data_IF_117572796600
#
_entry.id   IF_117572796600
#
_cell.length_a   1.000
_cell.length_b   1.000
_cell.length_c   1.000
_cell.angle_alpha   90.00
_cell.angle_beta   90.00
_cell.angle_gamma   90.00
#
_symmetry.space_group_name_H-M   'P 1'
#
loop_
_entity.id
_entity.type
_entity.pdbx_description
1 polymer ?
#
# COMPACT_ATOMS: atom_id res chain seq x y z
N UNK A 1 -0.30 -2.01 5.04
CA UNK A 1 -1.31 -1.54 3.70
C UNK A 1 -0.40 -0.53 2.99
N UNK A 2 0.17 0.21 3.16
CA UNK A 2 1.19 1.34 2.15
C UNK A 2 2.83 1.26 2.19
N UNK A 3 3.72 1.80 1.30
CA UNK A 3 4.71 1.81 1.29
C UNK A 3 5.38 0.68 0.25
N UNK A 4 4.46 -0.01 -0.48
CA UNK A 4 4.83 -1.33 -1.67
C UNK A 4 5.42 -0.80 -2.90
N UNK A 5 4.94 0.40 -3.07
CA UNK A 5 5.55 1.03 -4.42
C UNK A 5 6.55 1.50 -4.48
N UNK A 6 7.46 1.20 -4.40
CA UNK A 6 9.19 1.79 -4.37
C UNK A 6 10.04 1.80 -5.40
N UNK A 7 11.24 2.50 -5.58
CA UNK A 7 11.84 2.46 -6.42
C UNK A 7 13.08 1.38 -6.17
N UNK A 8 13.02 0.57 -7.18
CA UNK A 8 14.44 -0.44 -7.32
C UNK A 8 15.87 0.45 -7.39
N UNK A 9 16.08 0.90 -6.34
CA UNK A 9 17.63 1.46 -6.37
C UNK A 9 18.57 0.98 -7.01
N UNK A 10 18.86 -0.47 -7.98
CA UNK A 10 19.65 -1.00 -8.35
C UNK A 10 19.26 -0.71 -10.16
N UNK A 11 18.38 -0.24 -9.95
CA UNK A 11 18.06 0.30 -11.95
C UNK A 11 18.02 1.86 -12.08
N UNK A 12 18.19 2.24 -11.11
CA UNK A 12 18.44 4.04 -11.28
C UNK A 12 19.40 4.04 -11.34
N UNK A 13 20.27 5.48 -12.06
CA UNK A 13 21.03 6.15 -12.32
C UNK A 13 20.68 7.25 -10.86
N UNK A 14 22.37 7.96 -10.65
CA UNK A 14 22.22 8.71 -9.58
C UNK A 14 21.07 9.81 -9.58
N UNK A 15 21.03 10.77 -11.37
CA UNK A 15 20.26 11.78 -11.18
C UNK A 15 18.62 11.08 -10.94
N UNK A 16 17.99 9.83 -11.40
CA UNK A 16 16.89 9.33 -10.97
C UNK A 16 16.99 9.15 -9.02
N UNK A 17 17.98 8.72 -8.93
CA UNK A 17 17.58 8.88 -7.40
C UNK A 17 17.67 10.01 -6.58
N UNK A 18 18.22 11.52 -7.32
CA UNK A 18 18.34 12.35 -6.41
C UNK A 18 16.77 12.50 -7.06
N UNK A 19 16.45 12.72 -7.89
CA UNK A 19 14.90 13.07 -8.71
C UNK A 19 13.88 12.68 -7.58
N UNK A 20 13.93 11.32 -7.23
CA UNK A 20 13.23 10.46 -6.56
C UNK A 20 12.96 11.03 -5.00
N UNK A 21 14.51 11.18 -4.35
CA UNK A 21 14.69 11.60 -3.05
C UNK A 21 13.98 12.78 -2.85
N UNK A 22 14.14 13.74 -3.89
CA UNK A 22 13.68 15.17 -3.84
C UNK A 22 12.01 15.27 -3.85
N UNK A 23 11.55 14.59 -4.76
CA UNK A 23 9.92 14.32 -4.15
C UNK A 23 9.62 13.86 -2.93
N UNK A 24 10.10 12.86 -2.83
CA UNK A 24 9.70 12.14 -1.39
C UNK A 24 10.07 13.12 -0.20
N UNK A 25 11.06 14.17 -0.39
CA UNK A 25 11.84 15.02 0.10
C UNK A 25 11.02 16.13 0.63
N UNK A 26 10.11 16.56 -0.41
CA UNK A 26 8.90 17.46 -0.76
C UNK A 26 7.92 17.08 -0.41
N UNK A 27 7.28 16.39 0.02
CA UNK A 27 6.21 15.63 0.03
C UNK A 27 6.28 15.35 1.69
N UNK A 28 7.73 15.23 2.36
CA UNK A 28 7.53 15.28 3.79
C UNK A 28 7.73 16.20 4.43
N UNK A 29 8.12 17.67 3.80
CA UNK A 29 7.96 18.73 4.12
C UNK A 29 6.65 19.43 3.93
N UNK A 30 5.38 18.89 2.69
CA UNK A 30 4.55 19.73 2.77
C UNK A 30 3.61 18.96 4.01
N UNK A 31 3.94 17.76 4.29
CA UNK A 31 3.40 16.93 5.63
C UNK A 31 3.49 17.73 6.75
N UNK A 32 5.12 17.97 6.87
CA UNK A 32 5.40 19.19 8.23
C UNK A 32 4.98 20.40 8.15
N UNK A 33 4.75 20.94 6.68
CA UNK A 33 4.63 22.44 6.95
C UNK A 33 2.43 22.86 6.95
N UNK A 34 2.09 21.73 6.21
CA UNK A 34 0.80 21.47 6.35
C UNK A 34 -0.63 21.06 8.09
N UNK A 35 0.38 19.96 8.87
CA UNK A 35 0.08 19.45 9.58
C UNK A 35 0.79 18.81 10.78
N UNK A 36 2.26 19.73 10.63
CA UNK A 36 2.90 19.81 11.90
C UNK A 36 4.32 18.68 11.77
N UNK A 37 5.01 18.62 12.27
CA UNK A 37 6.46 17.74 12.90
C UNK A 37 6.03 16.16 12.65
N UNK A 38 4.87 15.75 13.61
CA UNK A 38 4.15 14.72 13.57
C UNK A 38 3.48 13.36 12.48
N UNK A 39 3.31 14.65 11.63
CA UNK A 39 2.48 14.44 10.71
C UNK A 39 3.49 13.88 9.26
N UNK A 40 4.36 13.79 9.37
CA UNK A 40 5.67 13.50 8.44
C UNK A 40 5.81 11.33 8.82
N UNK A 41 5.02 11.07 9.70
CA UNK A 41 4.89 9.88 9.78
C UNK A 41 3.70 9.31 8.94
N UNK A 42 2.84 10.09 8.14
CA UNK A 42 2.29 9.36 7.47
C UNK A 42 2.81 9.39 6.06
N UNK A 43 4.25 9.94 5.80
CA UNK A 43 4.79 9.49 4.51
C UNK A 43 5.12 8.19 4.12
N UNK A 44 4.65 8.09 2.80
CA UNK A 44 4.66 7.08 2.30
C UNK A 44 5.17 6.72 0.28
N UNK A 45 5.90 5.93 -0.09
CA UNK A 45 6.32 5.81 -1.20
C UNK A 45 5.04 6.05 -2.21
N UNK A 46 4.08 4.97 -1.64
CA UNK A 46 2.79 5.29 -2.81
C UNK A 46 2.70 6.25 -3.35
N UNK A 47 2.69 7.40 -2.68
CA UNK A 47 2.16 8.81 -2.77
C UNK A 47 3.12 9.60 -3.21
N UNK A 48 4.04 8.90 -3.04
CA UNK A 48 5.41 9.94 -3.50
C UNK A 48 5.36 9.45 -5.11
N UNK A 49 4.95 7.94 -5.52
CA UNK A 49 5.03 7.82 -6.93
C UNK A 49 3.52 8.66 -7.86
N UNK A 50 2.69 8.78 -6.82
CA UNK A 50 1.35 9.69 -7.02
C UNK A 50 2.00 10.79 -8.04
N UNK A 51 3.14 11.72 -6.83
CA UNK A 51 3.49 12.57 -7.36
C UNK A 51 4.17 12.74 -8.42
N UNK A 52 4.95 12.00 -8.50
CA UNK A 52 5.93 11.59 -10.15
C UNK A 52 5.04 11.67 -10.99
N UNK A 53 4.08 10.77 -10.86
CA UNK A 53 3.23 10.24 -12.04
C UNK A 53 2.26 11.63 -12.69
N UNK A 54 1.52 12.76 -11.28
CA UNK A 54 0.90 13.72 -12.14
C UNK A 54 1.65 14.79 -12.48
N UNK A 55 2.66 14.89 -11.84
CA UNK A 55 4.03 16.41 -12.40
C UNK A 55 4.69 15.50 -13.62
N UNK A 56 4.39 14.71 -13.84
CA UNK A 56 4.85 13.84 -15.02
C UNK A 56 3.82 13.88 -16.45
N UNK A 57 2.62 13.99 -16.04
CA UNK A 57 1.30 14.12 -16.86
C UNK A 57 1.67 15.66 -17.01
N UNK A 58 0.81 16.34 -16.09
CA UNK A 58 0.84 17.83 -16.28
C UNK A 58 1.51 18.62 -15.93
N UNK A 59 2.83 18.76 -15.65
CA UNK A 59 4.24 19.33 -15.95
C UNK A 59 3.73 20.60 -14.84
N UNK A 60 3.00 20.41 -14.47
CA UNK A 60 2.71 21.86 -12.62
C UNK A 60 4.34 22.65 -12.60
N UNK A 61 3.72 23.79 -12.24
CA UNK A 61 4.78 24.82 -11.85
C UNK A 61 5.53 23.95 -10.40
N UNK A 62 7.13 23.63 -10.37
CA UNK A 62 7.54 22.92 -9.24
C UNK A 62 8.83 24.19 -8.92
N UNK A 63 8.43 23.67 -7.38
CA UNK A 63 9.51 24.77 -6.59
C UNK A 63 10.37 24.34 -5.83
N UNK A 64 11.40 23.92 -6.37
CA UNK A 64 12.48 23.33 -5.89
C UNK A 64 13.83 24.02 -4.48
N UNK A 65 14.35 23.69 -3.49
CA UNK A 65 15.11 23.59 -2.39
C UNK A 65 15.57 22.84 -1.50
N UNK A 66 16.69 23.00 -0.79
CA UNK A 66 17.41 22.20 0.23
C UNK A 66 16.97 22.39 1.51
N UNK A 67 16.94 21.64 1.96
CA UNK A 67 16.92 21.57 3.99
C UNK A 67 17.72 20.37 4.86
N UNK A 68 17.78 20.91 5.89
CA UNK A 68 18.44 19.93 6.58
C UNK A 68 17.27 18.56 7.39
N UNK A 69 17.53 17.29 7.33
CA UNK A 69 16.76 16.59 7.25
C UNK A 69 16.61 16.29 8.99
N UNK A 70 15.50 16.22 9.82
CA UNK A 70 15.51 15.78 11.49
C UNK A 70 15.99 14.42 11.60
N UNK A 71 15.23 13.68 10.31
CA UNK A 71 15.65 12.28 10.40
C UNK A 71 16.84 11.39 10.15
N UNK A 72 17.99 12.69 9.76
CA UNK A 72 19.02 12.26 9.31
C UNK A 72 20.03 13.31 9.88
N UNK A 73 19.99 13.28 11.47
CA UNK A 73 20.70 14.42 12.94
C UNK A 73 21.94 14.73 12.18
N UNK A 74 22.93 13.41 11.74
CA UNK A 74 24.50 13.71 11.42
C UNK A 74 24.66 14.39 10.64
N UNK A 75 25.85 15.04 10.46
CA UNK A 75 26.43 16.34 9.41
C UNK A 75 26.08 16.05 8.31
N UNK A 76 24.83 16.10 7.86
CA UNK A 76 24.54 15.76 5.96
C UNK A 76 24.63 16.90 5.69
N UNK A 77 25.08 17.50 4.56
CA UNK A 77 24.57 18.36 3.72
C UNK A 77 23.04 18.29 3.45
N UNK A 78 22.22 19.48 3.53
CA UNK A 78 21.06 19.87 2.94
C UNK A 78 20.74 18.48 1.86
N UNK A 79 19.37 18.39 2.05
CA UNK A 79 18.70 17.82 1.04
C UNK A 79 18.11 18.29 0.06
N UNK A 80 18.41 18.09 -1.53
CA UNK A 80 17.22 18.14 -2.29
C UNK A 80 15.78 18.01 -2.31
N UNK A 81 14.56 19.09 -2.48
CA UNK A 81 13.43 18.82 -2.27
C UNK A 81 12.87 19.37 -3.75
N UNK A 82 11.76 18.92 -3.90
CA UNK A 82 10.38 19.40 -4.90
C UNK A 82 9.56 19.11 -4.31
N UNK A 83 8.53 20.57 -4.93
CA UNK A 83 7.45 20.53 -4.57
C UNK A 83 6.14 20.97 -5.94
N UNK A 84 5.30 20.46 -6.26
CA UNK A 84 4.18 20.73 -6.86
C UNK A 84 2.70 20.95 -6.04
N UNK A 85 1.57 21.44 -7.22
CA UNK A 85 0.49 21.25 -6.17
C UNK A 85 -0.41 19.97 -5.48
N UNK A 86 0.39 18.83 -7.01
CA UNK A 86 0.02 17.39 -6.37
C UNK A 86 1.10 16.84 -5.33
N UNK A 87 2.00 17.11 -4.69
CA UNK A 87 2.51 17.46 -3.42
C UNK A 87 1.97 17.23 -2.02
N UNK A 88 1.12 18.44 -2.32
CA UNK A 88 0.14 19.55 -1.65
C UNK A 88 -1.00 18.38 -1.55
N UNK A 89 -1.70 18.00 -2.39
CA UNK A 89 -2.84 17.10 -2.76
C UNK A 89 -2.27 15.72 -2.20
N UNK A 90 -1.16 14.72 -2.33
CA UNK A 90 -0.70 13.70 -1.54
C UNK A 90 -0.76 13.76 -0.11
N UNK A 91 -0.11 14.72 0.14
CA UNK A 91 -0.01 15.62 1.82
C UNK A 91 -1.41 15.43 2.63
N UNK A 92 -2.18 15.99 2.19
CA UNK A 92 -3.62 15.73 2.49
C UNK A 92 -4.48 14.44 2.34
N UNK A 93 -4.07 13.54 1.02
CA UNK A 93 -4.34 12.25 0.92
C UNK A 93 -3.71 11.11 2.19
N UNK A 94 -2.47 11.24 2.28
CA UNK A 94 -1.40 10.66 3.29
C UNK A 94 -1.76 10.66 4.07
N UNK A 95 -2.39 12.07 5.13
CA UNK A 95 -2.92 12.22 6.23
C UNK A 95 -4.35 11.33 6.74
N UNK A 96 -5.14 11.37 5.13
CA UNK A 96 -6.47 10.88 5.71
C UNK A 96 -6.50 9.10 5.50
N UNK A 97 -5.28 8.60 5.11
CA UNK A 97 -4.92 7.10 4.19
C UNK A 97 -4.49 6.39 5.61
N UNK A 98 -3.71 7.98 6.48
CA UNK A 98 -3.06 6.91 7.89
C UNK A 98 -4.17 7.05 8.52
N UNK A 99 -4.41 7.85 9.44
CA UNK A 99 -5.63 7.84 9.66
C UNK A 99 -6.65 6.95 9.92
N UNK A 100 -7.10 6.44 8.82
CA UNK A 100 -7.92 5.07 8.79
C UNK A 100 -7.25 4.49 8.67
N UNK A 101 -6.38 4.04 8.68
CA UNK A 101 -5.32 2.59 8.64
C UNK A 101 -5.09 2.52 10.09
N UNK A 102 -4.84 3.70 11.08
CA UNK A 102 -4.51 3.62 12.58
C UNK A 102 -6.00 3.59 13.23
N UNK A 103 -7.09 3.85 12.70
CA UNK A 103 -8.43 3.69 13.21
C UNK A 103 -8.83 1.90 13.24
N UNK A 104 -7.95 0.91 12.09
CA UNK A 104 -8.24 0.01 11.43
C UNK A 104 -7.69 -0.72 13.04
N UNK A 105 -6.22 -0.23 13.36
CA UNK A 105 -5.00 -1.13 13.83
C UNK A 105 -6.39 -1.11 15.73
N UNK A 106 -6.44 0.96 15.71
CA UNK A 106 -7.44 0.66 17.33
C UNK A 106 -8.56 -0.64 17.03
N UNK A 107 -9.14 -0.77 16.38
CA UNK A 107 -10.20 -1.98 15.99
C UNK A 107 -9.53 -3.21 16.04
N UNK A 108 -8.78 -3.47 15.67
CA UNK A 108 -8.24 -5.39 15.89
C UNK A 108 -7.51 -5.40 16.89
N UNK A 109 -6.00 -4.92 17.55
CA UNK A 109 -5.48 -5.25 18.63
C UNK A 109 -5.89 -4.22 19.47
N UNK A 110 -7.01 -3.51 19.41
CA UNK A 110 -7.41 -2.15 21.01
C UNK A 110 -5.99 -1.69 21.57
N UNK A 111 -4.94 -1.45 20.77
CA UNK A 111 -3.19 -0.88 21.23
C UNK A 111 -3.42 0.18 21.86
N UNK A 112 -2.97 0.80 23.11
CA UNK A 112 -2.92 1.93 23.74
C UNK A 112 -1.82 2.89 23.05
N UNK A 113 -0.83 2.37 22.13
CA UNK A 113 0.26 2.76 20.72
C UNK A 113 -1.20 3.65 19.53
N UNK A 114 -1.35 2.83 19.24
CA UNK A 114 -2.84 3.18 18.14
C UNK A 114 -3.61 4.10 18.86
N UNK A 115 -4.17 3.84 19.68
CA UNK A 115 -5.19 5.06 20.28
C UNK A 115 -4.45 6.44 20.63
N UNK A 116 -3.30 6.25 20.81
CA UNK A 116 -2.72 7.36 20.86
C UNK A 116 -1.82 7.96 19.72
N UNK A 117 -1.94 7.42 18.71
CA UNK A 117 -1.45 7.55 17.42
C UNK A 117 -3.07 8.13 16.46
N UNK A 118 -4.14 7.26 16.87
CA UNK A 118 -5.26 7.97 16.86
C UNK A 118 -5.94 9.68 16.90
N UNK A 119 -5.54 9.72 18.21
CA UNK A 119 -5.35 10.84 18.92
C UNK A 119 -4.35 11.91 18.77
N UNK A 120 -3.29 11.82 18.10
CA UNK A 120 -1.91 12.78 17.12
C UNK A 120 -2.62 13.18 16.14
N UNK A 121 -3.44 12.31 15.62
CA UNK A 121 -3.89 12.34 14.09
C UNK A 121 -4.99 13.07 13.38
N UNK A 122 -5.85 13.12 14.77
CA UNK A 122 -7.67 12.93 14.52
C UNK A 122 -7.26 14.87 14.42
N UNK A 123 -6.63 15.97 14.60
CA UNK A 123 -6.39 17.38 14.23
C UNK A 123 -6.04 17.29 12.62
N UNK A 124 -5.40 16.81 12.55
CA UNK A 124 -4.47 16.53 11.24
C UNK A 124 -5.60 16.19 10.17
N UNK A 125 -6.34 14.98 10.47
CA UNK A 125 -7.39 14.62 9.79
C UNK A 125 -8.56 15.92 9.34
N UNK A 126 -9.14 15.95 10.93
CA UNK A 126 -9.99 17.19 10.21
C UNK A 126 -9.70 18.27 10.07
N UNK A 127 -8.18 19.02 9.67
CA UNK A 127 -7.88 19.89 8.90
C UNK A 127 -7.45 19.18 7.06
N UNK A 128 -6.99 18.09 6.89
CA UNK A 128 -7.55 17.15 5.76
C UNK A 128 -8.70 17.38 5.48
N UNK A 129 -9.67 16.86 6.14
CA UNK A 129 -11.27 16.66 5.70
C UNK A 129 -11.89 17.96 5.05
N UNK A 130 -11.06 19.15 6.09
CA UNK A 130 -12.06 20.12 5.35
C UNK A 130 -11.37 20.78 3.83
N UNK A 131 -10.05 20.20 3.42
CA UNK A 131 -9.49 20.59 2.48
C UNK A 131 -9.76 19.73 1.15
N UNK A 132 -10.26 18.64 1.49
CA UNK A 132 -10.36 17.30 0.82
C UNK A 132 -11.41 16.45 0.32
N UNK A 133 -12.78 17.60 1.65
CA UNK A 133 -13.92 16.51 1.68
C UNK A 133 -14.58 15.07 1.35
N UNK A 134 -14.63 15.32 -0.35
CA UNK A 134 -14.83 13.70 -1.19
C UNK A 134 -14.03 12.92 -1.05
N UNK A 135 -12.89 13.10 -1.34
CA UNK A 135 -11.89 12.40 -0.67
C UNK A 135 -11.83 11.37 0.15
N UNK A 136 -12.17 12.28 1.36
CA UNK A 136 -11.86 11.44 2.86
C UNK A 136 -13.52 10.52 2.93
N UNK A 137 -14.69 11.31 2.46
CA UNK A 137 -15.92 10.65 2.64
C UNK A 137 -15.69 9.51 1.64
N UNK A 138 -15.07 9.16 0.65
CA UNK A 138 -14.41 7.92 -0.38
C UNK A 138 -13.71 6.76 0.53
N UNK A 139 -12.92 7.74 1.43
CA UNK A 139 -11.94 6.38 2.22
C UNK A 139 -12.59 5.73 3.40
N UNK A 140 -13.44 7.36 4.11
CA UNK A 140 -14.70 6.50 5.06
C UNK A 140 -15.52 5.50 4.89
N UNK A 141 -16.31 5.70 3.58
CA UNK A 141 -17.09 4.55 3.01
C UNK A 141 -16.58 3.06 2.88
N UNK A 142 -15.19 3.27 2.04
CA UNK A 142 -14.45 2.29 1.66
C UNK A 142 -13.82 1.46 2.75
N UNK A 143 -13.37 2.30 3.77
CA UNK A 143 -13.15 1.22 4.98
C UNK A 143 -13.79 0.63 5.72
N UNK A 144 -14.93 1.58 5.76
CA UNK A 144 -16.35 0.30 6.26
C UNK A 144 -16.52 -0.86 5.43
N UNK A 145 -16.90 -0.34 3.88
CA UNK A 145 -17.02 -1.87 3.29
C UNK A 145 -16.43 -2.76 3.59
N UNK A 146 -15.00 -2.25 3.69
CA UNK A 146 -14.02 -3.54 4.00
C UNK A 146 -13.76 -4.05 4.85
N UNK A 147 -13.94 -3.68 6.11
CA UNK A 147 -14.27 -3.59 7.33
C UNK A 147 -15.26 -5.01 7.47
N UNK A 148 -16.81 -4.88 7.08
CA UNK A 148 -17.97 -5.39 7.18
C UNK A 148 -17.29 -6.72 6.43
N UNK A 149 -16.84 -6.39 4.61
CA UNK A 149 -16.11 -8.12 4.17
C UNK A 149 -15.73 -8.58 5.48
N UNK A 150 -14.60 -8.15 5.43
CA UNK A 150 -13.21 -8.71 6.54
C UNK A 150 -13.76 -9.58 8.11
N UNK A 151 -15.28 -8.27 8.67
CA UNK A 151 -15.42 -9.29 9.42
C UNK A 151 -16.96 -10.41 9.50
N UNK A 152 -17.57 -9.88 8.43
CA UNK A 152 -17.99 -11.26 8.00
C UNK A 152 -18.03 -12.30 7.82
N UNK A 153 -16.14 -12.43 7.30
CA UNK A 153 -15.37 -13.86 6.85
C UNK A 153 -15.02 -14.27 8.49
N UNK A 154 -14.51 -13.50 8.96
CA UNK A 154 -14.19 -13.92 10.31
C UNK A 154 -15.02 -15.05 11.06
N UNK A 155 -16.21 -14.30 11.31
CA UNK A 155 -17.48 -15.00 12.01
C UNK A 155 -17.62 -16.31 11.38
N UNK A 156 -17.63 -16.50 9.26
CA UNK A 156 -18.28 -17.69 8.72
C UNK A 156 -16.71 -18.58 9.38
N UNK A 157 -15.72 -18.55 9.41
CA UNK A 157 -14.69 -19.24 10.13
C UNK A 157 -14.73 -20.02 11.05
N UNK A 158 -14.86 -18.92 12.31
CA UNK A 158 -15.41 -19.29 13.18
C UNK A 158 -16.42 -20.39 13.63
N UNK A 159 -17.28 -19.98 12.42
CA UNK A 159 -18.47 -21.17 12.92
C UNK A 159 -18.40 -22.67 12.27
N UNK A 160 -16.96 -22.36 11.06
CA UNK A 160 -17.03 -23.80 10.56
C UNK A 160 -15.99 -24.42 11.54
N UNK A 161 -15.14 -23.45 12.46
CA UNK A 161 -13.99 -24.65 13.45
C UNK A 161 -14.41 -24.39 14.60
N UNK A 162 -15.21 -24.44 15.09
CA UNK A 162 -16.18 -24.24 16.45
C UNK A 162 -16.32 -25.75 16.53
N UNK A 163 -15.97 -26.68 18.06
CA UNK A 163 -15.51 -27.87 18.15
C UNK A 163 -17.12 -28.49 17.68
N UNK A 164 -17.63 -29.57 16.61
CA UNK A 164 -18.89 -30.16 16.14
C UNK A 164 -18.06 -31.27 16.79
N UNK A 165 -18.45 -31.76 18.07
CA UNK A 165 -18.71 -33.28 18.71
C UNK A 165 -19.25 -33.57 17.62
N UNK A 166 -18.70 -35.10 17.36
CA UNK A 166 -19.18 -35.85 15.93
C UNK A 166 -20.75 -36.11 16.77
N UNK A 167 -21.75 -35.65 15.91
CA UNK A 167 -22.75 -36.25 15.87
C UNK A 167 -23.84 -36.39 14.70
N UNK A 168 -23.92 -37.32 13.92
CA UNK A 168 -24.46 -37.48 12.77
C UNK A 168 -24.67 -36.86 11.44
N UNK A 169 -24.25 -36.94 10.58
CA UNK A 169 -24.32 -36.36 9.18
C UNK A 169 -25.52 -36.07 8.92
N UNK A 170 -25.90 -34.42 9.29
CA UNK A 170 -26.49 -33.23 8.42
C UNK A 170 -26.33 -32.89 6.79
N UNK A 171 -27.25 -33.02 6.20
CA UNK A 171 -26.90 -32.50 5.01
C UNK A 171 -26.26 -30.99 5.12
N UNK A 172 -25.55 -30.63 4.91
CA UNK A 172 -25.04 -28.84 4.67
C UNK A 172 -26.66 -28.08 4.32
N UNK A 173 -26.83 -27.54 5.58
CA UNK A 173 -28.27 -26.46 5.17
C UNK A 173 -27.60 -25.54 3.72
N UNK A 174 -29.17 -25.49 3.08
CA UNK A 174 -29.17 -24.87 1.92
C UNK A 174 -27.72 -23.58 1.96
N UNK A 175 -28.45 -22.78 3.36
CA UNK A 175 -27.98 -21.91 3.07
C UNK A 175 -26.12 -21.50 3.73
N UNK A 176 -25.83 -22.59 4.37
CA UNK A 176 -24.27 -22.49 4.33
C UNK A 176 -23.45 -23.09 2.69
N UNK A 177 -24.15 -23.77 1.89
CA UNK A 177 -23.74 -23.85 0.19
C UNK A 177 -23.96 -22.79 -0.07
N UNK A 178 -25.30 -22.14 0.26
CA UNK A 178 -25.57 -20.44 -0.36
C UNK A 178 -24.38 -19.77 -0.33
N UNK A 179 -23.87 -19.41 1.18
CA UNK A 179 -22.71 -18.91 1.85
C UNK A 179 -21.26 -18.80 1.28
N UNK A 180 -21.28 -20.37 1.18
CA UNK A 180 -19.80 -21.08 0.30
C UNK A 180 -19.92 -20.05 -1.11
N UNK A 181 -21.02 -20.36 -1.63
CA UNK A 181 -21.32 -20.25 -3.10
C UNK A 181 -21.16 -18.60 -3.45
N UNK A 182 -21.23 -17.73 -2.43
CA UNK A 182 -21.15 -16.08 -2.19
C UNK A 182 -19.68 -15.47 -2.19
N UNK A 183 -18.72 -16.64 -2.06
CA UNK A 183 -17.28 -16.23 -1.49
C UNK A 183 -16.52 -15.32 -2.74
N UNK A 184 -16.59 -14.25 -2.26
CA UNK A 184 -16.06 -13.41 -3.28
C UNK A 184 -14.13 -12.97 -2.52
N UNK A 185 -13.60 -13.79 -2.71
CA UNK A 185 -11.82 -13.68 -2.10
C UNK A 185 -11.40 -12.39 -2.43
N UNK A 186 -11.78 -11.51 -3.63
CA UNK A 186 -11.77 -10.39 -4.21
C UNK A 186 -12.13 -8.78 -3.76
N UNK A 187 -13.09 -9.13 -2.74
CA UNK A 187 -14.33 -8.41 -2.92
C UNK A 187 -13.28 -6.80 -1.91
N UNK A 188 -12.74 -7.41 -1.27
CA UNK A 188 -12.18 -6.45 0.32
C UNK A 188 -11.07 -5.48 -1.20
N UNK A 189 -10.74 -6.54 -1.81
CA UNK A 189 -9.34 -5.74 -2.38
C UNK A 189 -10.01 -5.10 -4.03
N UNK A 190 -10.86 -5.70 -4.27
CA UNK A 190 -11.88 -4.54 -5.33
C UNK A 190 -12.65 -3.31 -4.74
N UNK A 191 -12.75 -3.32 -3.14
CA UNK A 191 -13.26 -2.34 -2.79
C UNK A 191 -11.84 -1.38 -2.59
N UNK A 192 -10.84 -1.68 -2.03
CA UNK A 192 -9.70 -1.02 -2.01
C UNK A 192 -8.99 -0.02 -3.13
N UNK A 193 -9.02 -1.01 -4.26
CA UNK A 193 -9.13 -0.34 -5.79
C UNK A 193 -9.60 0.37 -6.28
N UNK A 194 -11.30 0.46 -6.15
CA UNK A 194 -12.12 1.32 -6.11
C UNK A 194 -11.51 2.69 -5.71
N UNK A 195 -11.44 2.63 -3.84
CA UNK A 195 -11.36 3.82 -3.39
C UNK A 195 -10.10 4.77 -4.02
N UNK A 196 -8.72 3.70 -4.34
CA UNK A 196 -7.66 4.43 -5.02
C UNK A 196 -7.73 4.80 -6.47
N UNK A 197 -8.69 4.21 -7.36
CA UNK A 197 -8.59 4.93 -8.29
C UNK A 197 -9.46 6.39 -8.29
N UNK A 198 -10.67 6.35 -7.40
CA UNK A 198 -11.27 7.72 -7.21
C UNK A 198 -10.52 8.79 -6.70
N UNK A 199 -9.27 8.07 -5.71
CA UNK A 199 -8.44 9.36 -5.52
C UNK A 199 -7.71 9.92 -6.42
N UNK A 200 -6.93 9.03 -7.07
CA UNK A 200 -6.33 9.14 -8.33
C UNK A 200 -7.11 9.83 -9.52
N UNK A 201 -8.08 9.59 -9.89
CA UNK A 201 -8.86 10.32 -10.71
C UNK A 201 -9.42 12.02 -10.57
N UNK A 202 -9.20 12.22 -9.54
CA UNK A 202 -9.79 13.69 -8.80
C UNK A 202 -8.69 14.48 -9.60
N UNK A 203 -9.28 15.57 -10.28
CA UNK A 203 -8.09 16.72 -10.94
C UNK A 203 -7.62 16.27 -12.02
N UNK A 204 -7.68 15.38 -12.81
CA UNK A 204 -7.35 14.68 -13.78
C UNK A 204 -7.66 15.15 -15.16
N UNK A 205 -8.58 15.93 -15.36
CA UNK A 205 -9.25 16.19 -16.57
C UNK A 205 -9.71 15.38 -17.76
N UNK A 206 -8.69 15.15 -18.73
CA UNK A 206 -9.32 13.90 -19.83
C UNK A 206 -8.32 12.57 -19.58
N UNK A 207 -7.92 12.91 -18.40
CA UNK A 207 -6.59 11.30 -17.58
C UNK A 207 -7.46 10.54 -16.84
N UNK A 208 -8.68 11.67 -16.38
CA UNK A 208 -9.35 11.40 -14.97
C UNK A 208 -9.61 9.95 -15.15
N UNK A 209 -10.24 9.02 -16.29
CA UNK A 209 -10.92 7.62 -16.42
C UNK A 209 -9.35 6.92 -16.54
N UNK A 210 -8.35 7.09 -16.83
CA UNK A 210 -7.56 6.21 -17.53
C UNK A 210 -6.49 6.42 -16.20
N UNK A 211 -6.24 7.89 -15.40
CA UNK A 211 -6.06 7.33 -13.65
C UNK A 211 -6.65 6.89 -12.85
N UNK A 212 -7.99 6.61 -12.77
CA UNK A 212 -9.20 5.46 -12.10
C UNK A 212 -8.84 3.92 -12.32
N UNK A 213 -8.56 3.89 -13.66
CA UNK A 213 -8.28 2.33 -13.95
C UNK A 213 -6.70 1.94 -13.29
N UNK A 214 -5.45 2.94 -13.89
CA UNK A 214 -4.72 2.59 -12.64
C UNK A 214 -4.45 2.61 -11.04
N UNK A 215 -4.98 3.60 -10.57
CA UNK A 215 -5.68 3.76 -9.23
C UNK A 215 -6.06 2.48 -8.61
N UNK A 216 -7.15 1.80 -9.38
CA UNK A 216 -7.57 0.54 -9.44
C UNK A 216 -6.88 -0.54 -9.24
N UNK A 217 -6.07 -0.48 -10.28
CA UNK A 217 -5.06 -1.88 -10.44
C UNK A 217 -4.32 -1.53 -9.28
N UNK A 218 -3.62 -0.46 -9.42
CA UNK A 218 -2.22 -0.37 -8.17
C UNK A 218 -3.13 -0.94 -6.14
N UNK A 219 -4.55 -0.39 -6.47
CA UNK A 219 -5.49 -0.31 -4.85
C UNK A 219 -4.86 -1.70 -4.83
N UNK A 220 -5.86 -2.33 -5.90
CA UNK A 220 -5.83 -4.21 -5.65
C UNK A 220 -4.23 -4.29 -5.47
N UNK A 221 -3.57 -3.98 -6.39
CA UNK A 221 -2.01 -4.47 -6.06
C UNK A 221 -1.75 -4.55 -5.16
N UNK A 222 -1.90 -3.38 -4.23
CA UNK A 222 -1.10 -2.68 -2.57
C UNK A 222 -1.91 -3.86 -1.35
N UNK A 223 -2.91 -3.92 -1.90
CA UNK A 223 -4.11 -4.90 -0.55
C UNK A 223 -3.66 -5.78 -0.70
N UNK A 224 -3.60 -7.01 -2.16
CA UNK A 224 -3.36 -8.02 -2.23
C UNK A 224 -1.00 -8.74 -1.68
N UNK A 225 -0.52 -7.23 -1.88
CA UNK A 225 0.75 -7.37 -1.23
C UNK A 225 0.46 -7.07 -0.04
N UNK A 226 0.12 -6.67 0.79
CA UNK A 226 -0.09 -6.59 2.05
C UNK A 226 -0.83 -7.87 2.68
N UNK A 227 -1.55 -8.46 2.16
CA UNK A 227 -1.81 -9.50 2.43
C UNK A 227 -0.67 -11.06 2.13
N UNK A 228 -0.17 -10.84 1.60
CA UNK A 228 1.06 -11.34 0.71
C UNK A 228 2.05 -11.85 1.94
N UNK A 229 2.07 -10.52 2.07
CA UNK A 229 3.37 -10.23 3.22
C UNK A 229 3.13 -10.88 4.54
N UNK A 230 2.19 -10.37 5.19
CA UNK A 230 1.07 -10.33 6.66
C UNK A 230 1.00 -12.12 6.17
N UNK A 231 0.67 -12.99 5.02
CA UNK A 231 0.36 -14.23 5.19
C UNK A 231 0.67 -15.32 6.26
N UNK A 232 2.35 -14.92 6.77
CA UNK A 232 2.53 -16.33 7.89
C UNK A 232 1.98 -15.63 9.47
N UNK A 233 1.70 -14.38 9.56
CA UNK A 233 1.25 -13.77 11.01
C UNK A 233 -0.37 -13.90 10.62
N UNK A 234 -0.92 -13.57 9.33
CA UNK A 234 -2.37 -13.94 9.61
C UNK A 234 -2.44 -14.84 10.04
N UNK A 235 -1.99 -16.15 9.61
CA UNK A 235 -2.54 -17.73 9.99
C UNK A 235 -2.60 -17.90 10.94
N UNK A 236 -1.95 -17.85 12.13
CA UNK A 236 -1.55 -18.42 13.44
C UNK A 236 -2.98 -17.02 14.47
N UNK A 237 -2.91 -15.78 13.52
CA UNK A 237 -3.90 -14.72 14.57
C UNK A 237 -5.12 -15.11 14.30
N UNK A 238 -6.11 -15.87 13.01
CA UNK A 238 -7.47 -15.81 12.50
C UNK A 238 -7.40 -14.79 11.93
N UNK A 239 -7.11 -13.75 11.48
CA UNK A 239 -7.04 -12.13 10.65
C UNK A 239 -7.29 -12.52 9.46
N UNK A 240 -8.28 -12.11 9.27
CA UNK A 240 -8.69 -12.23 7.56
C UNK A 240 -7.47 -12.21 7.08
N UNK A 241 -7.96 -12.82 5.97
CA UNK A 241 -6.15 -12.67 4.89
C UNK A 241 -6.75 -13.60 3.64
N UNK A 242 -7.28 -13.02 2.23
CA UNK A 242 -7.65 -13.82 1.22
C UNK A 242 -6.84 -15.14 0.60
N UNK A 243 -5.55 -14.73 0.98
CA UNK A 243 -4.82 -15.75 0.52
C UNK A 243 -4.64 -17.11 1.40
N UNK A 244 -4.87 -16.76 2.35
CA UNK A 244 -5.10 -17.73 3.68
C UNK A 244 -6.76 -18.60 3.52
N UNK A 245 -7.58 -17.91 3.43
CA UNK A 245 -8.73 -18.53 3.08
C UNK A 245 -9.21 -19.01 1.43
N UNK A 246 -7.80 -19.14 0.81
CA UNK A 246 -7.90 -19.84 -0.28
C UNK A 246 -7.00 -20.89 -0.46
N UNK A 247 -6.24 -21.16 0.72
CA UNK A 247 -5.11 -21.94 0.76
C UNK A 247 -3.74 -21.76 -0.26
N UNK A 248 -3.41 -20.07 -0.34
CA UNK A 248 -2.83 -20.22 -1.84
C UNK A 248 -0.94 -20.74 -1.00
N UNK A 249 0.03 -21.00 -1.84
CA UNK A 249 1.21 -21.33 -2.20
C UNK A 249 1.72 -19.62 -2.43
N UNK A 250 3.19 -19.14 -2.36
CA UNK A 250 3.83 -18.90 -3.10
C UNK A 250 3.81 -17.78 -4.32
N UNK A 251 3.71 -19.52 -5.05
CA UNK A 251 3.61 -19.49 -6.56
C UNK A 251 2.15 -18.78 -7.34
N UNK A 252 0.88 -19.16 -6.66
CA UNK A 252 -0.51 -18.88 -6.59
C UNK A 252 -0.55 -16.90 -6.43
N UNK A 253 0.10 -16.92 -4.62
CA UNK A 253 0.28 -15.52 -4.54
C UNK A 253 1.16 -14.43 -5.52
N UNK A 254 2.36 -15.00 -5.86
CA UNK A 254 2.84 -14.40 -7.09
C UNK A 254 2.05 -14.63 -8.13
N UNK A 255 1.59 -15.37 -8.82
CA UNK A 255 0.50 -15.36 -10.13
C UNK A 255 -0.23 -13.91 -9.75
N UNK A 256 -1.16 -13.85 -8.79
CA UNK A 256 -2.45 -13.53 -8.21
C UNK A 256 -1.90 -11.60 -8.29
N UNK A 257 -0.82 -11.29 -7.76
CA UNK A 257 -0.38 -10.40 -7.76
C UNK A 257 0.61 -9.72 -9.25
N UNK A 258 0.71 -10.65 -10.18
CA UNK A 258 1.09 -10.54 -11.44
C UNK A 258 0.00 -10.07 -12.45
N UNK A 259 -0.80 -10.18 -11.90
CA UNK A 259 -2.58 -9.72 -12.53
C UNK A 259 -2.34 -8.52 -12.14
N UNK A 260 -2.84 -7.83 -10.86
CA UNK A 260 -2.96 -7.00 -10.30
C UNK A 260 -1.91 -6.01 -10.63
N UNK A 261 -0.59 -6.37 -10.70
CA UNK A 261 0.52 -5.62 -11.57
C UNK A 261 -0.04 -5.12 -12.93
N UNK A 262 -0.39 -5.84 -13.62
CA UNK A 262 -0.82 -5.78 -14.88
C UNK A 262 -1.78 -5.28 -15.10
N UNK A 263 -3.04 -5.11 -14.28
CA UNK A 263 -4.14 -4.15 -14.44
C UNK A 263 -3.62 -3.06 -14.13
N UNK A 264 -2.83 -2.41 -13.26
CA UNK A 264 -1.99 -1.30 -13.12
C UNK A 264 -0.79 -0.85 -14.60
N UNK A 265 -0.52 -1.60 -14.69
CA UNK A 265 0.78 -1.45 -15.83
C UNK A 265 -0.15 -0.58 -17.43
N UNK A 266 -0.97 -1.64 -17.67
CA UNK A 266 -1.92 -1.82 -19.02
C UNK A 266 -2.56 0.33 -18.86
N UNK A 267 -3.23 0.84 -18.01
CA UNK A 267 -3.41 2.42 -18.31
C UNK A 267 -1.96 3.30 -17.91
N UNK A 268 -1.11 2.39 -17.25
CA UNK A 268 -0.12 3.31 -16.87
C UNK A 268 0.64 3.71 -18.43
N UNK A 269 0.78 2.67 -19.42
CA UNK A 269 1.36 2.46 -20.38
C UNK A 269 0.62 3.68 -21.81
N UNK A 270 -1.01 3.87 -20.99
CA UNK A 270 -1.29 5.09 -22.04
C UNK A 270 -1.19 6.54 -21.72
N UNK A 271 -0.27 6.58 -20.95
CA UNK A 271 -0.35 7.86 -20.34
C UNK A 271 0.74 8.39 -20.81
N UNK A 272 0.60 9.77 -21.40
CA UNK A 272 1.84 10.24 -22.51
C UNK A 272 2.80 11.16 -21.40
N UNK A 273 3.66 10.16 -20.71
CA UNK A 273 4.16 11.14 -19.71
C UNK A 273 6.01 11.56 -20.23
N UNK A 274 6.24 13.12 -19.64
CA UNK A 274 6.96 13.59 -20.28
C UNK A 274 8.06 13.49 -19.42
N UNK A 275 8.27 13.34 -18.00
CA UNK A 275 9.54 13.24 -17.28
C UNK A 275 9.76 12.13 -16.51
N UNK A 276 10.79 11.74 -15.63
CA UNK A 276 11.02 10.78 -14.83
C UNK A 276 10.06 9.09 -15.40
N UNK A 277 10.30 8.84 -16.33
CA UNK A 277 9.44 8.03 -17.15
C UNK A 277 10.37 6.83 -16.45
N UNK A 278 11.79 6.76 -16.98
CA UNK A 278 12.23 5.27 -16.25
C UNK A 278 12.36 5.26 -15.14
N UNK A 279 12.28 6.05 -13.98
CA UNK A 279 12.04 6.31 -12.79
C UNK A 279 10.57 5.44 -12.21
N UNK A 280 9.76 5.96 -12.96
CA UNK A 280 8.43 5.13 -12.92
C UNK A 280 8.60 3.60 -13.07
N UNK A 281 8.88 3.65 -14.68
CA UNK A 281 9.44 1.89 -14.63
C UNK A 281 10.01 1.04 -13.88
N UNK A 282 11.22 1.85 -13.14
CA UNK A 282 11.85 0.84 -12.09
C UNK A 282 10.79 1.00 -11.19
N UNK A 283 9.99 1.85 -10.81
CA UNK A 283 9.07 1.47 -9.49
C UNK A 283 7.84 0.74 -10.01
N UNK A 284 7.25 0.55 -10.96
CA UNK A 284 6.07 -0.13 -11.22
C UNK A 284 6.71 -1.60 -11.77
N UNK A 285 7.78 -2.10 -12.71
CA UNK A 285 7.75 -3.10 -13.09
C UNK A 285 8.70 -4.09 -12.04
N UNK A 286 9.45 -3.31 -11.07
CA UNK A 286 10.56 -3.74 -10.33
C UNK A 286 10.49 -3.48 -8.67
N UNK A 287 10.47 -2.02 -8.47
CA UNK A 287 10.34 -2.06 -6.96
C UNK A 287 9.14 -2.41 -6.23
N UNK A 288 8.18 -2.25 -7.17
CA UNK A 288 6.74 -2.83 -6.17
C UNK A 288 7.18 -4.33 -5.60
N UNK A 289 8.01 -5.37 -6.21
CA UNK A 289 8.46 -6.62 -5.85
C UNK A 289 9.21 -6.72 -4.85
N UNK A 290 9.79 -5.67 -4.32
CA UNK A 290 10.57 -5.57 -3.47
C UNK A 290 10.41 -6.44 -2.11
N UNK A 291 8.95 -6.28 -1.89
CA UNK A 291 8.74 -6.88 -0.02
C UNK A 291 8.22 -7.89 -0.42
N UNK A 292 7.59 -8.76 -1.95
CA UNK A 292 7.53 -9.90 -1.75
C UNK A 292 8.44 -10.76 -1.95
N UNK A 293 9.53 -10.64 -2.65
CA UNK A 293 10.91 -10.89 -2.70
C UNK A 293 11.45 -11.42 -1.03
N UNK A 294 11.65 -10.49 -0.67
CA UNK A 294 12.11 -10.36 0.74
C UNK A 294 11.66 -11.26 1.45
N UNK A 295 9.62 -11.09 1.53
CA UNK A 295 9.27 -12.27 2.18
C UNK A 295 9.61 -13.86 1.85
N UNK A 296 9.69 -13.92 0.28
CA UNK A 296 9.45 -15.15 -0.69
C UNK A 296 10.81 -15.17 -1.37
N UNK A 297 11.69 -15.23 -0.88
CA UNK A 297 13.14 -15.37 -1.18
C UNK A 297 13.41 -16.42 -2.75
N UNK A 298 13.70 -16.37 -3.93
CA UNK A 298 13.20 -17.47 -4.91
C UNK A 298 14.84 -18.23 -4.64
N UNK A 299 14.56 -19.72 -4.70
CA UNK A 299 15.38 -20.93 -4.10
C UNK A 299 16.94 -21.13 -4.43
N UNK A 300 16.90 -19.90 -5.75
CA UNK A 300 18.49 -20.11 -5.64
C UNK A 300 19.10 -18.78 -4.96
N UNK A 301 18.47 -17.75 -4.22
CA UNK A 301 19.39 -17.22 -3.12
C UNK A 301 19.24 -17.81 -1.83
N UNK A 302 18.57 -18.79 -1.64
CA UNK A 302 18.95 -19.72 -0.01
C UNK A 302 20.19 -20.93 -0.28
N UNK A 303 20.48 -21.24 -1.64
CA UNK A 303 21.44 -21.95 -1.74
C UNK A 303 22.63 -21.54 -2.03
N UNK A 304 22.55 -20.02 -1.86
CA UNK A 304 24.46 -19.02 -1.72
C UNK A 304 24.56 -18.65 -0.07
N UNK A 305 23.57 -19.28 0.65
CA UNK A 305 23.74 -18.46 2.38
C UNK A 305 24.27 -19.76 2.81
N UNK A 306 23.88 -20.95 1.69
CA UNK A 306 24.28 -22.23 3.06
C UNK A 306 25.68 -22.81 2.47
N UNK A 307 26.47 -21.77 2.85
CA UNK A 307 27.97 -22.45 2.49
C UNK A 307 28.51 -23.28 3.77
N UNK A 308 28.77 -24.67 3.68
CA UNK A 308 28.86 -25.43 4.66
C UNK A 308 30.09 -25.18 5.62
N UNK A 309 30.35 -25.08 7.00
CA UNK A 309 31.05 -24.96 7.56
C UNK A 309 33.09 -25.65 7.17
N UNK A 310 33.27 -25.21 7.01
CA UNK A 310 35.04 -25.55 6.81
C UNK A 310 35.64 -26.56 7.69
N UNK A 311 35.54 -27.84 7.41
CA UNK A 311 36.07 -28.88 8.39
C UNK A 311 37.74 -28.47 8.38
N UNK A 312 38.13 -27.73 9.38
CA UNK A 312 39.64 -27.66 9.77
C UNK A 312 40.39 -29.20 9.42
N UNK A 313 41.16 -29.28 8.74
CA UNK A 313 42.28 -30.67 8.80
C UNK A 313 42.67 -30.57 9.80
N UNK A 314 42.97 -32.05 10.97
CA UNK A 314 43.96 -31.88 12.51
C UNK A 314 45.31 -32.29 11.87
N UNK A 315 46.16 -31.81 12.99
CA UNK A 315 47.03 -31.87 12.89
C UNK A 315 47.79 -33.16 12.98
#
# INVERSE_FOLDING_TARGET
MFGFVVADAGALSEDEKERYRAVYCGLCLALRDRYGQLSRACLTYDLTFFVLLCDSLHEPVETQGASHCVMHPAPAAPRPWARSAWTDYAADLSVALAYHKVLDDVADDGDLAARAAERLLAGAYGCARARIPKQCAEIERAMAAIRTIEGSRRNSAAALSGDAEATCISPLSADAADAALAFDPDAAANEFGRMLGRLFACNQGFWAETMEELGRGLGRFIYLMDAAVDFADDTPSGSYNPFVALGSDAEAMRATLALAAADAAAPYERLPLVQDANLMDAILYSGVWAQFNKAYPPQAALAQNGGSPQSEPPN
#
